data_IF_128250390336
#
_entry.id   IF_128250390336
#
_cell.length_a   1.000
_cell.length_b   1.000
_cell.length_c   1.000
_cell.angle_alpha   90.00
_cell.angle_beta   90.00
_cell.angle_gamma   90.00
#
_symmetry.space_group_name_H-M   'P 1'
#
loop_
_entity.id
_entity.type
_entity.pdbx_description
1 polymer ?
#
# COMPACT_ATOMS: atom_id res chain seq x y z
N UNK A 1 -50.85 42.35 46.18
CA UNK A 1 -50.31 41.44 45.88
C UNK A 1 -49.46 40.97 44.73
N UNK A 2 -48.68 40.96 44.89
CA UNK A 2 -47.33 40.24 44.42
C UNK A 2 -47.34 38.93 42.96
N UNK A 3 -47.57 39.01 42.04
CA UNK A 3 -47.38 37.83 41.24
C UNK A 3 -45.79 37.46 41.41
N UNK A 4 -45.33 36.26 41.42
CA UNK A 4 -44.30 35.43 41.40
C UNK A 4 -44.41 34.76 39.81
N UNK A 5 -43.25 35.67 38.98
CA UNK A 5 -43.47 34.69 37.73
C UNK A 5 -41.94 33.41 38.03
N UNK A 6 -42.81 32.58 37.80
CA UNK A 6 -41.60 31.44 37.96
C UNK A 6 -40.68 30.85 36.28
N UNK A 7 -39.81 31.23 36.85
CA UNK A 7 -38.84 31.20 35.54
C UNK A 7 -38.10 29.88 35.09
N UNK A 8 -38.94 29.09 34.36
CA UNK A 8 -38.21 27.92 33.96
C UNK A 8 -37.22 27.88 32.86
N UNK A 9 -36.15 27.58 33.72
CA UNK A 9 -34.84 27.39 32.54
C UNK A 9 -34.62 25.96 31.80
N UNK A 10 -35.54 25.61 30.72
CA UNK A 10 -35.39 24.40 29.93
C UNK A 10 -33.57 24.18 29.90
N UNK A 11 -32.44 23.34 30.59
CA UNK A 11 -31.07 23.21 30.05
C UNK A 11 -31.36 21.94 28.54
N UNK A 12 -31.68 22.31 27.54
CA UNK A 12 -31.53 21.31 26.65
C UNK A 12 -29.66 20.83 26.51
N UNK A 13 -29.86 19.76 26.75
CA UNK A 13 -28.36 19.50 27.09
C UNK A 13 -28.87 18.52 25.77
N UNK A 14 -27.61 19.57 24.48
CA UNK A 14 -27.22 18.49 23.49
C UNK A 14 -26.23 17.74 23.53
N UNK A 15 -26.41 16.59 24.06
CA UNK A 15 -25.39 15.23 23.31
C UNK A 15 -25.20 15.23 22.35
N UNK A 16 -24.02 16.26 21.69
CA UNK A 16 -23.21 15.45 20.27
C UNK A 16 -22.72 13.80 20.45
N UNK A 17 -23.58 13.29 20.29
CA UNK A 17 -23.44 12.19 19.55
C UNK A 17 -22.13 12.35 18.36
N UNK A 18 -20.83 12.07 18.74
CA UNK A 18 -19.83 12.11 17.64
C UNK A 18 -19.90 10.78 17.52
N UNK A 19 -20.58 10.25 16.02
CA UNK A 19 -20.79 9.75 15.52
C UNK A 19 -19.35 8.90 15.12
N UNK A 20 -18.70 8.33 15.77
CA UNK A 20 -17.07 7.78 15.24
C UNK A 20 -17.55 6.91 14.24
N UNK A 21 -16.54 7.85 12.46
CA UNK A 21 -16.24 7.43 11.53
C UNK A 21 -15.71 6.01 11.78
N UNK A 22 -16.81 4.83 10.96
CA UNK A 22 -16.33 3.56 10.87
C UNK A 22 -15.27 3.56 9.62
N UNK A 23 -14.58 2.65 10.88
CA UNK A 23 -13.06 2.32 10.02
C UNK A 23 -13.54 1.26 8.86
N UNK A 24 -12.39 1.43 7.91
CA UNK A 24 -12.46 0.58 6.64
C UNK A 24 -13.21 -0.49 6.73
N UNK A 25 -12.76 -1.35 7.37
CA UNK A 25 -13.49 -3.11 7.90
C UNK A 25 -14.58 -2.74 8.15
N UNK A 26 -14.88 -1.58 9.04
CA UNK A 26 -16.40 -1.79 9.31
C UNK A 26 -17.07 -1.14 8.53
N UNK A 27 -16.70 -0.68 7.17
CA UNK A 27 -17.58 -0.05 5.94
C UNK A 27 -17.81 -1.12 5.22
N UNK A 28 -16.05 -1.67 4.82
CA UNK A 28 -16.68 -2.53 3.84
C UNK A 28 -16.15 -3.88 4.31
N UNK A 29 -16.33 -4.69 5.16
CA UNK A 29 -15.85 -5.75 5.77
C UNK A 29 -15.21 -6.90 4.96
N UNK A 30 -15.84 -8.10 4.38
CA UNK A 30 -14.83 -9.11 3.78
C UNK A 30 -14.84 -8.72 2.35
N UNK A 31 -13.78 -8.63 1.71
CA UNK A 31 -13.45 -8.20 0.34
C UNK A 31 -13.78 -9.46 -0.96
N UNK A 32 -14.55 -9.56 -1.67
CA UNK A 32 -14.54 -10.32 -3.16
C UNK A 32 -14.28 -9.90 -4.45
N UNK A 33 -13.57 -10.81 -5.31
CA UNK A 33 -13.81 -10.45 -6.12
C UNK A 33 -14.87 -11.42 -7.41
N UNK A 34 -15.38 -10.33 -8.08
CA UNK A 34 -16.63 -10.54 -9.28
C UNK A 34 -16.21 -9.60 -10.58
N UNK A 35 -16.27 -10.32 -11.47
CA UNK A 35 -15.49 -10.19 -12.58
C UNK A 35 -14.12 -8.98 -12.52
N UNK A 36 -13.79 -8.30 -13.00
CA UNK A 36 -12.73 -7.42 -13.12
C UNK A 36 -12.70 -6.31 -11.77
N UNK A 37 -13.65 -6.45 -10.73
CA UNK A 37 -14.12 -5.66 -9.91
C UNK A 37 -13.74 -6.18 -8.14
N UNK A 38 -12.93 -5.66 -7.30
CA UNK A 38 -13.18 -5.82 -5.63
C UNK A 38 -14.03 -5.46 -5.67
N UNK A 39 -14.83 -5.97 -4.70
CA UNK A 39 -16.34 -5.72 -3.81
C UNK A 39 -15.93 -5.66 -2.27
N UNK A 40 -16.92 -4.68 -2.20
CA UNK A 40 -17.19 -4.80 -0.09
C UNK A 40 -18.44 -6.07 -0.09
N UNK A 41 -18.96 -6.32 1.04
CA UNK A 41 -19.48 -7.09 1.84
C UNK A 41 -20.95 -6.64 1.25
N UNK A 42 -20.92 -5.90 0.52
CA UNK A 42 -22.55 -5.48 0.11
C UNK A 42 -22.69 -5.17 -1.45
N UNK A 43 -21.26 -5.44 -2.06
CA UNK A 43 -21.55 -5.96 -3.48
C UNK A 43 -21.15 -4.42 -4.22
N UNK A 44 -20.56 -3.52 -3.38
CA UNK A 44 -20.20 -2.52 -4.07
C UNK A 44 -18.75 -2.58 -4.50
N UNK A 45 -18.42 -1.83 -5.33
CA UNK A 45 -16.89 -1.72 -6.18
C UNK A 45 -16.18 -0.93 -4.60
N UNK A 46 -15.24 -1.44 -4.62
CA UNK A 46 -13.67 -0.19 -3.30
C UNK A 46 -12.58 -0.72 -4.33
N UNK A 47 -11.93 0.85 -3.77
CA UNK A 47 -10.82 1.18 -3.75
C UNK A 47 -10.16 1.13 -2.68
N UNK A 48 -9.56 0.89 -2.40
CA UNK A 48 -8.36 0.98 -1.00
C UNK A 48 -7.21 1.70 -1.50
N UNK A 49 -6.54 2.33 -0.47
CA UNK A 49 -5.50 3.44 -0.58
C UNK A 49 -4.93 3.44 0.25
N UNK A 50 -3.56 3.47 -0.01
CA UNK A 50 -1.95 2.95 1.13
C UNK A 50 -1.08 3.04 0.93
N UNK A 51 -0.14 2.51 1.18
CA UNK A 51 1.82 2.30 1.67
C UNK A 51 2.09 1.21 2.12
N UNK A 52 2.66 1.20 0.93
CA UNK A 52 3.91 0.24 1.17
C UNK A 52 4.77 0.36 2.52
N UNK A 53 5.32 -0.52 3.04
CA UNK A 53 6.68 -0.47 3.63
C UNK A 53 7.35 -1.16 2.76
N UNK A 54 9.23 -0.51 3.49
CA UNK A 54 10.13 -1.07 2.49
C UNK A 54 9.90 -2.65 3.11
N UNK A 55 11.18 -3.32 2.08
CA UNK A 55 11.87 -4.27 2.46
C UNK A 55 12.33 -4.57 3.62
N UNK A 56 11.34 -5.35 4.35
CA UNK A 56 11.67 -5.58 6.06
C UNK A 56 12.87 -6.08 6.53
N UNK A 57 13.73 -6.40 5.77
CA UNK A 57 15.40 -6.52 6.48
C UNK A 57 15.94 -5.22 6.21
N UNK A 58 15.63 -4.14 5.56
CA UNK A 58 16.39 -3.47 5.14
C UNK A 58 15.56 -1.88 6.00
N UNK A 59 14.78 -1.80 6.16
CA UNK A 59 13.91 -1.23 6.63
C UNK A 59 12.79 -1.36 7.62
N UNK A 60 13.36 -2.50 8.57
CA UNK A 60 12.32 -3.12 9.33
C UNK A 60 12.04 -1.97 10.78
N UNK A 61 12.99 -0.46 11.14
CA UNK A 61 11.99 -0.21 12.35
C UNK A 61 11.03 0.88 11.55
N UNK A 62 10.36 0.75 10.67
CA UNK A 62 9.41 1.22 10.47
C UNK A 62 7.96 0.04 10.31
N UNK A 63 8.03 -1.40 10.78
CA UNK A 63 7.71 -2.12 10.75
C UNK A 63 6.84 -2.14 12.93
N UNK A 64 5.98 -1.24 12.91
CA UNK A 64 5.99 -0.47 14.40
C UNK A 64 4.08 -0.18 13.92
N UNK A 65 3.23 -0.72 15.43
CA UNK A 65 2.27 -0.46 15.31
C UNK A 65 2.14 1.45 15.52
N UNK A 66 2.91 2.18 16.05
CA UNK A 66 2.90 3.48 15.58
C UNK A 66 3.09 3.95 14.58
N UNK A 67 4.06 3.55 13.54
CA UNK A 67 3.95 3.36 12.13
C UNK A 67 1.98 3.49 11.54
N UNK A 68 1.78 1.86 11.59
CA UNK A 68 0.46 1.77 11.07
C UNK A 68 -0.57 2.86 11.67
N UNK A 69 -0.55 3.09 12.97
CA UNK A 69 -1.60 3.92 13.40
C UNK A 69 -1.08 5.48 13.07
N UNK A 70 0.30 6.13 12.85
CA UNK A 70 0.33 7.29 12.19
C UNK A 70 0.30 7.60 11.21
N UNK A 71 0.18 6.58 9.91
CA UNK A 71 -0.22 6.56 8.57
C UNK A 71 -2.30 6.36 8.84
N UNK A 72 -2.68 6.22 9.00
CA UNK A 72 -4.21 5.98 9.87
C UNK A 72 -4.10 7.49 10.06
N UNK A 73 -3.91 7.92 11.17
CA UNK A 73 -4.78 9.32 11.87
C UNK A 73 -4.06 10.17 10.82
N UNK A 74 -3.12 10.53 10.32
CA UNK A 74 -2.31 11.67 9.55
C UNK A 74 -2.41 11.73 7.90
N UNK A 75 -2.66 10.30 7.34
CA UNK A 75 -2.19 9.70 5.91
C UNK A 75 -3.52 9.45 5.14
N UNK A 76 -4.53 9.11 6.43
CA UNK A 76 -5.88 8.20 5.89
C UNK A 76 -5.74 7.42 5.05
N UNK A 77 -4.97 6.26 5.64
CA UNK A 77 -4.84 5.04 4.28
C UNK A 77 -5.79 3.80 5.00
N UNK A 78 -5.99 3.58 4.15
CA UNK A 78 -7.19 2.21 4.20
C UNK A 78 -6.84 1.13 3.74
N UNK A 79 -5.55 1.14 3.58
CA UNK A 79 -4.45 -0.49 3.23
C UNK A 79 -3.08 -0.12 3.76
N UNK A 80 -2.50 -0.96 4.11
CA UNK A 80 -1.01 -1.08 4.71
C UNK A 80 -0.39 -2.63 3.81
N UNK A 81 0.55 -2.23 3.29
CA UNK A 81 1.23 -3.43 2.31
C UNK A 81 2.76 -4.03 3.23
N UNK A 82 2.70 -5.19 3.71
CA UNK A 82 4.01 -5.61 4.43
C UNK A 82 4.69 -6.12 3.75
N UNK A 83 5.76 -5.60 3.39
CA UNK A 83 6.87 -6.00 2.23
C UNK A 83 7.89 -7.13 2.97
N UNK A 84 7.64 -8.41 3.37
CA UNK A 84 8.39 -9.43 3.98
C UNK A 84 9.39 -10.16 2.83
N UNK A 85 10.33 -9.36 3.11
CA UNK A 85 11.41 -9.55 2.42
C UNK A 85 12.21 -11.04 2.43
N UNK A 86 11.87 -11.57 1.48
CA UNK A 86 12.12 -13.20 1.50
C UNK A 86 13.46 -13.41 1.33
N UNK A 87 14.04 -13.18 0.67
CA UNK A 87 15.58 -13.78 0.24
C UNK A 87 16.42 -12.64 -0.36
N UNK A 88 17.46 -12.44 -0.29
CA UNK A 88 18.76 -11.08 -0.80
C UNK A 88 19.61 -12.33 -0.66
N UNK A 89 20.27 -12.86 -1.92
CA UNK A 89 21.01 -13.63 -1.65
C UNK A 89 22.63 -12.77 -1.65
N UNK A 90 22.92 -11.52 -2.12
CA UNK A 90 24.16 -10.80 -1.87
C UNK A 90 24.39 -10.64 -0.20
N UNK A 91 23.57 -9.89 0.30
CA UNK A 91 23.48 -9.56 1.37
C UNK A 91 23.11 -10.44 2.64
N UNK A 92 22.72 -11.70 2.26
CA UNK A 92 22.46 -13.14 3.07
C UNK A 92 21.19 -12.46 4.04
N UNK A 93 20.12 -11.78 3.59
CA UNK A 93 19.45 -11.35 4.42
C UNK A 93 17.99 -11.80 3.84
N UNK A 94 16.75 -11.40 4.50
CA UNK A 94 14.97 -12.17 4.89
C UNK A 94 15.27 -13.27 5.19
N UNK A 95 13.98 -13.70 5.34
CA UNK A 95 12.93 -14.53 5.79
C UNK A 95 13.62 -16.08 5.90
N UNK A 96 14.52 -16.25 4.55
CA UNK A 96 15.03 -17.29 4.84
C UNK A 96 16.56 -17.64 4.90
N UNK A 97 16.74 -16.86 6.01
CA UNK A 97 18.14 -16.32 6.56
C UNK A 97 17.92 -16.44 8.13
N UNK A 98 16.85 -14.93 8.20
CA UNK A 98 16.10 -14.76 9.37
C UNK A 98 14.56 -15.00 9.59
N UNK A 99 14.44 -16.16 10.35
CA UNK A 99 12.54 -16.48 10.14
C UNK A 99 12.11 -16.13 11.33
N UNK A 100 12.79 -14.41 11.81
CA UNK A 100 12.30 -13.80 12.99
C UNK A 100 11.61 -12.44 11.96
N UNK A 101 12.04 -12.11 10.93
CA UNK A 101 11.04 -11.10 9.58
C UNK A 101 10.00 -11.48 9.81
N UNK A 102 9.51 -12.70 9.60
CA UNK A 102 7.89 -13.22 9.71
C UNK A 102 7.21 -12.01 11.00
N UNK A 103 7.75 -11.73 12.28
CA UNK A 103 7.50 -11.46 13.37
C UNK A 103 7.37 -9.57 13.00
N UNK A 104 8.05 -8.89 12.67
CA UNK A 104 7.91 -7.46 12.10
C UNK A 104 6.30 -7.92 10.99
N UNK A 105 5.82 -8.48 9.81
CA UNK A 105 4.88 -8.54 9.53
C UNK A 105 3.69 -8.63 10.34
N UNK A 106 3.81 -9.78 10.97
CA UNK A 106 2.78 -10.01 12.51
C UNK A 106 2.58 -8.38 13.35
N UNK A 107 3.87 -7.73 13.30
CA UNK A 107 3.44 -5.95 14.38
C UNK A 107 2.31 -5.72 13.59
N UNK A 108 2.58 -5.71 12.24
CA UNK A 108 2.05 -4.69 11.07
C UNK A 108 0.57 -5.68 10.85
N UNK A 109 0.15 -6.40 10.69
CA UNK A 109 -1.03 -7.08 10.64
C UNK A 109 -1.67 -6.96 12.34
N UNK A 110 -1.11 -7.41 12.98
CA UNK A 110 -1.99 -6.65 14.43
C UNK A 110 -2.49 -5.65 14.72
N UNK A 111 -1.31 -4.38 14.23
CA UNK A 111 -1.77 -2.81 14.10
C UNK A 111 -2.68 -2.64 12.75
N UNK A 112 -2.53 -3.28 11.78
CA UNK A 112 -4.09 -2.99 10.82
C UNK A 112 -5.45 -3.30 11.71
N UNK A 113 -5.31 -4.76 11.98
CA UNK A 113 -6.49 -4.90 12.82
C UNK A 113 -7.59 -4.20 13.41
N UNK A 114 -6.33 -3.94 14.56
CA UNK A 114 -6.18 -3.02 15.73
C UNK A 114 -7.09 -1.60 14.97
N UNK A 115 -6.80 -1.00 14.19
CA UNK A 115 -6.86 0.44 13.16
C UNK A 115 -8.24 -0.18 12.63
N UNK A 116 -8.59 -1.04 12.48
CA UNK A 116 -9.83 -1.26 11.30
C UNK A 116 -9.41 -0.90 9.75
N UNK A 117 -8.02 -0.84 9.42
CA UNK A 117 -7.71 -1.24 8.26
C UNK A 117 -7.30 -2.60 7.54
N UNK A 118 -7.49 -2.81 6.14
CA UNK A 118 -6.54 -4.33 5.31
C UNK A 118 -4.82 -4.14 5.50
N UNK A 119 -4.40 -4.75 5.27
CA UNK A 119 -3.00 -5.19 5.21
C UNK A 119 -3.06 -6.81 4.03
N UNK A 120 -1.71 -6.17 3.74
CA UNK A 120 -1.33 -6.83 2.11
C UNK A 120 -0.56 -7.72 2.82
N UNK A 121 -0.14 -9.22 3.48
CA UNK A 121 1.24 -9.61 3.48
C UNK A 121 1.72 -10.10 2.59
N UNK A 122 2.85 -9.89 2.08
CA UNK A 122 3.63 -9.90 1.10
C UNK A 122 4.94 -10.84 1.36
N UNK A 123 4.84 -11.85 0.25
CA UNK A 123 6.00 -12.39 0.14
C UNK A 123 6.91 -11.78 -0.84
N UNK A 124 8.17 -10.69 -0.72
CA UNK A 124 8.79 -9.72 -1.12
C UNK A 124 9.75 -10.14 -1.82
N UNK A 125 9.86 -10.94 -2.63
CA UNK A 125 10.86 -11.72 -3.53
C UNK A 125 10.65 -11.91 -4.90
N UNK A 126 11.87 -12.19 -6.32
CA UNK A 126 11.92 -11.98 -7.13
C UNK A 126 11.82 -13.28 -8.01
N UNK A 127 12.21 -14.49 -7.15
CA UNK A 127 12.21 -15.19 -7.10
C UNK A 127 11.50 -16.44 -6.26
N UNK A 128 10.27 -16.12 -5.79
CA UNK A 128 9.37 -16.89 -4.63
C UNK A 128 9.25 -18.26 -5.37
N UNK A 129 9.00 -18.75 -6.90
CA UNK A 129 9.09 -19.98 -7.51
C UNK A 129 10.22 -20.92 -7.21
N UNK A 130 11.34 -20.56 -6.26
CA UNK A 130 12.53 -21.28 -6.31
C UNK A 130 12.30 -21.76 -5.08
N UNK A 131 11.66 -20.86 -4.17
CA UNK A 131 11.74 -21.25 -2.83
C UNK A 131 10.01 -21.68 -2.60
N UNK A 132 9.60 -21.92 -3.10
CA UNK A 132 7.81 -22.73 -3.02
C UNK A 132 7.46 -23.17 -1.89
N UNK A 133 8.11 -24.34 -0.97
CA UNK A 133 8.13 -24.79 0.00
C UNK A 133 7.95 -23.73 1.54
N UNK A 134 9.32 -23.00 1.38
CA UNK A 134 9.04 -22.13 2.29
C UNK A 134 8.09 -20.85 2.68
N UNK A 135 7.51 -20.29 1.28
CA UNK A 135 6.51 -19.83 0.74
C UNK A 135 5.27 -20.19 1.45
N UNK A 136 4.84 -21.35 0.79
CA UNK A 136 3.85 -21.94 1.39
C UNK A 136 3.72 -22.71 3.07
N UNK A 137 4.69 -23.15 3.44
CA UNK A 137 4.88 -22.57 4.90
C UNK A 137 4.72 -21.33 5.67
N UNK A 138 4.69 -20.53 5.04
CA UNK A 138 5.13 -19.08 5.60
C UNK A 138 3.23 -18.73 5.57
N UNK A 139 2.54 -18.69 4.33
CA UNK A 139 1.37 -18.42 4.12
C UNK A 139 0.61 -18.99 4.85
N UNK A 140 0.55 -20.79 5.13
CA UNK A 140 -0.33 -21.96 5.98
C UNK A 140 -0.50 -21.42 7.29
N UNK A 141 0.86 -20.61 7.76
CA UNK A 141 1.02 -20.13 9.34
C UNK A 141 0.46 -18.80 9.37
N UNK A 142 0.19 -17.92 8.23
CA UNK A 142 -0.65 -16.77 8.62
C UNK A 142 -1.96 -16.63 7.92
N UNK A 143 -2.40 -17.71 7.04
CA UNK A 143 -3.45 -18.28 7.66
C UNK A 143 -4.79 -18.75 8.56
N UNK A 144 -3.55 -19.50 8.88
CA UNK A 144 -4.16 -20.57 10.34
C UNK A 144 -3.85 -19.14 11.72
N UNK A 145 -3.41 -18.07 11.38
CA UNK A 145 -3.16 -17.37 12.37
C UNK A 145 -4.34 -16.12 11.75
N UNK A 146 -4.85 -15.87 11.07
CA UNK A 146 -5.28 -14.65 10.73
C UNK A 146 -6.46 -14.64 9.78
N UNK A 147 -6.56 -15.84 8.85
CA UNK A 147 -7.74 -16.30 7.95
C UNK A 147 -8.95 -15.88 8.57
N UNK A 148 -9.69 -15.26 9.88
CA UNK A 148 -10.78 -15.21 10.25
C UNK A 148 -11.04 -13.43 10.11
N UNK A 149 -9.59 -13.02 10.05
CA UNK A 149 -9.97 -11.54 10.15
C UNK A 149 -10.10 -11.31 8.80
N UNK A 150 -10.91 -10.36 8.26
CA UNK A 150 -11.55 -9.71 7.28
C UNK A 150 -10.36 -8.68 6.56
N UNK A 151 -9.46 -8.16 7.09
CA UNK A 151 -8.87 -7.31 7.19
C UNK A 151 -7.23 -8.19 6.24
N UNK A 152 -7.08 -9.27 6.35
CA UNK A 152 -5.65 -9.73 5.27
C UNK A 152 -6.41 -10.20 4.05
N UNK A 153 -4.95 -9.48 3.55
CA UNK A 153 -4.63 -9.99 1.56
C UNK A 153 -3.32 -10.80 1.38
N UNK A 154 -3.70 -11.60 0.59
CA UNK A 154 -1.83 -12.30 0.59
C UNK A 154 -1.86 -11.80 -0.81
N UNK A 155 -0.75 -11.62 -1.00
CA UNK A 155 -0.17 -11.12 -1.74
C UNK A 155 1.27 -12.15 -1.88
N UNK A 156 1.20 -13.77 -3.01
CA UNK A 156 2.04 -14.53 -2.64
C UNK A 156 3.33 -14.42 -3.39
N UNK A 157 3.66 -13.70 -4.23
CA UNK A 157 4.78 -13.56 -5.02
C UNK A 157 4.42 -11.91 -5.66
N UNK A 158 5.60 -10.88 -4.81
CA UNK A 158 5.75 -9.52 -5.39
C UNK A 158 5.66 -9.00 -6.33
N UNK A 159 6.89 -9.81 -7.14
CA UNK A 159 7.66 -9.42 -8.41
C UNK A 159 8.30 -10.21 -9.17
N UNK A 160 8.01 -11.46 -10.00
CA UNK A 160 8.32 -12.14 -10.93
C UNK A 160 9.00 -11.64 -11.81
N UNK A 161 10.50 -12.42 -12.05
CA UNK A 161 11.12 -11.59 -13.20
C UNK A 161 10.57 -11.87 -14.37
N UNK A 162 11.26 -11.84 -15.90
CA UNK A 162 10.63 -12.60 -17.07
C UNK A 162 11.13 -13.49 -17.49
N UNK A 163 9.68 -14.22 -16.46
CA UNK A 163 9.84 -15.94 -16.45
C UNK A 163 8.08 -16.00 -17.00
N UNK A 164 8.09 -17.34 -17.71
CA UNK A 164 6.38 -17.84 -18.05
C UNK A 164 5.40 -17.44 -16.93
N UNK A 165 4.43 -17.12 -17.39
CA UNK A 165 3.39 -17.09 -16.98
C UNK A 165 2.76 -18.47 -16.58
N UNK A 166 2.42 -19.57 -17.98
CA UNK A 166 2.02 -20.82 -17.82
C UNK A 166 2.81 -21.96 -17.09
N UNK A 167 4.30 -21.69 -17.58
CA UNK A 167 5.27 -22.86 -16.75
C UNK A 167 6.02 -22.20 -15.66
N UNK A 168 5.80 -20.94 -15.13
CA UNK A 168 6.86 -20.66 -13.78
C UNK A 168 5.85 -20.34 -13.34
N UNK A 169 5.09 -19.41 -13.44
CA UNK A 169 4.08 -18.17 -12.35
C UNK A 169 3.21 -18.67 -11.75
N UNK A 170 2.18 -19.32 -12.87
CA UNK A 170 1.04 -20.28 -13.04
C UNK A 170 1.06 -21.38 -11.58
N UNK A 171 1.82 -22.26 -11.95
CA UNK A 171 2.24 -23.50 -11.52
C UNK A 171 2.52 -23.40 -9.59
N UNK A 172 3.57 -21.91 -9.50
CA UNK A 172 3.64 -21.49 -8.32
C UNK A 172 2.91 -20.98 -7.45
N UNK A 173 1.58 -20.23 -8.24
CA UNK A 173 0.49 -19.57 -7.49
C UNK A 173 -0.40 -20.64 -7.66
N UNK A 174 -0.79 -21.42 -8.40
CA UNK A 174 -1.75 -22.54 -8.34
C UNK A 174 -1.41 -23.71 -6.88
N UNK A 175 -0.32 -23.59 -6.35
CA UNK A 175 0.31 -24.48 -5.33
C UNK A 175 0.12 -23.68 -3.80
N UNK A 176 0.25 -22.67 -4.31
CA UNK A 176 0.13 -21.55 -3.29
C UNK A 176 -1.27 -21.07 -2.76
N UNK A 177 -2.24 -20.45 -3.80
CA UNK A 177 -2.94 -20.77 -3.01
C UNK A 177 -4.20 -21.88 -2.77
N UNK A 178 -4.02 -23.14 -3.09
CA UNK A 178 -4.51 -24.29 -2.61
C UNK A 178 -4.12 -24.75 -1.10
N UNK A 179 -2.96 -24.42 -1.09
CA UNK A 179 -2.75 -24.56 0.37
C UNK A 179 -2.91 -23.36 1.42
N UNK A 180 -3.43 -22.25 0.96
CA UNK A 180 -4.09 -20.92 1.86
C UNK A 180 -5.68 -21.59 1.74
N UNK A 181 -5.99 -21.83 0.72
CA UNK A 181 -7.48 -22.02 0.60
C UNK A 181 -7.76 -23.71 1.49
N UNK A 182 -6.96 -23.95 1.99
CA UNK A 182 -7.48 -25.09 3.21
C UNK A 182 -7.32 -24.36 4.46
N UNK A 183 -7.03 -23.58 4.54
CA UNK A 183 -7.06 -22.81 5.91
C UNK A 183 -8.14 -21.54 5.76
N UNK A 184 -7.83 -21.16 4.98
CA UNK A 184 -8.72 -19.53 4.70
C UNK A 184 -9.56 -19.86 3.49
N UNK A 185 -10.65 -19.96 3.40
CA UNK A 185 -11.26 -20.20 1.97
C UNK A 185 -11.68 -18.95 1.59
N UNK A 186 -11.63 -17.29 2.27
CA UNK A 186 -12.43 -16.30 1.90
C UNK A 186 -11.46 -15.29 1.73
N UNK A 187 -10.55 -15.37 2.11
CA UNK A 187 -9.46 -13.49 2.19
C UNK A 187 -8.78 -13.79 0.81
N UNK A 188 -9.11 -12.44 0.30
CA UNK A 188 -8.52 -11.81 -1.18
C UNK A 188 -6.67 -12.58 -1.50
N UNK A 189 -6.56 -13.29 -1.94
CA UNK A 189 -5.19 -13.74 -2.66
C UNK A 189 -5.11 -12.90 -3.83
N UNK A 190 -3.83 -11.85 -3.88
CA UNK A 190 -3.15 -11.28 -5.10
C UNK A 190 -1.44 -12.20 -5.69
N UNK A 191 -1.89 -12.26 -7.21
CA UNK A 191 -1.16 -13.23 -7.30
C UNK A 191 -0.20 -12.24 -8.55
N UNK A 192 1.36 -12.33 -8.25
CA UNK A 192 2.30 -11.75 -9.27
C UNK A 192 1.82 -12.30 -10.26
N UNK A 193 2.33 -10.77 -11.52
CA UNK A 193 2.49 -11.51 -12.87
C UNK A 193 3.78 -11.39 -13.60
N UNK A 194 4.15 -11.92 -14.84
CA UNK A 194 5.60 -11.69 -14.74
C UNK A 194 6.30 -10.56 -15.17
N UNK A 195 7.51 -10.03 -15.41
CA UNK A 195 8.21 -9.02 -15.60
C UNK A 195 7.75 -7.72 -14.85
N UNK A 196 7.90 -8.06 -13.39
CA UNK A 196 8.43 -7.44 -12.41
C UNK A 196 6.54 -6.50 -12.30
N UNK A 197 5.99 -7.64 -12.52
CA UNK A 197 4.03 -7.56 -12.57
C UNK A 197 3.55 -6.25 -13.68
N UNK A 198 4.43 -6.36 -14.73
CA UNK A 198 3.80 -5.32 -16.04
C UNK A 198 3.17 -5.88 -16.89
N UNK A 199 3.18 -7.96 -17.14
CA UNK A 199 2.46 -8.22 -18.17
C UNK A 199 0.82 -9.09 -17.70
N UNK A 200 0.25 -8.16 -16.94
CA UNK A 200 -1.10 -8.86 -16.40
C UNK A 200 -1.51 -9.40 -17.34
N UNK A 201 -1.84 -8.95 -18.90
CA UNK A 201 -2.08 -9.02 -20.07
C UNK A 201 -1.67 -10.37 -20.56
N UNK A 202 -0.90 -11.34 -19.73
CA UNK A 202 -0.08 -12.72 -19.99
C UNK A 202 -1.06 -13.83 -19.34
N UNK A 203 -1.48 -13.18 -18.08
CA UNK A 203 -2.23 -13.63 -17.01
C UNK A 203 -3.62 -13.58 -17.33
N UNK A 204 -4.16 -12.74 -18.46
CA UNK A 204 -5.38 -12.35 -18.45
C UNK A 204 -5.44 -13.20 -19.75
N UNK A 205 -4.64 -14.05 -20.43
CA UNK A 205 -4.89 -15.04 -21.79
C UNK A 205 -5.32 -16.18 -21.01
N UNK A 206 -4.85 -16.54 -19.71
CA UNK A 206 -4.87 -18.03 -19.18
C UNK A 206 -4.60 -17.86 -17.77
N UNK A 207 -5.81 -17.36 -17.03
CA UNK A 207 -5.73 -16.99 -15.80
C UNK A 207 -6.25 -18.22 -15.11
N UNK A 208 -5.56 -17.68 -13.61
CA UNK A 208 -5.51 -19.23 -12.64
C UNK A 208 -7.12 -19.25 -12.25
N UNK A 209 -7.72 -20.19 -12.37
CA UNK A 209 -9.30 -20.46 -12.02
C UNK A 209 -9.28 -20.23 -10.19
N UNK A 210 -10.55 -20.38 -9.66
CA UNK A 210 -10.42 -20.19 -8.50
C UNK A 210 -11.46 -18.81 -8.20
N UNK A 211 -11.75 -18.44 -6.68
CA UNK A 211 -12.68 -17.59 -6.15
C UNK A 211 -11.63 -16.35 -4.93
N UNK A 212 -11.95 -15.00 -5.25
CA UNK A 212 -11.26 -14.07 -4.68
C UNK A 212 -9.65 -14.17 -5.16
N UNK A 213 -9.48 -14.21 -6.71
CA UNK A 213 -8.00 -14.01 -6.81
C UNK A 213 -8.08 -12.79 -7.57
N UNK A 214 -7.39 -11.76 -7.29
CA UNK A 214 -7.12 -10.89 -8.15
C UNK A 214 -5.02 -10.32 -8.26
N UNK A 215 -4.97 -10.31 -9.33
CA UNK A 215 -3.64 -9.74 -9.74
C UNK A 215 -2.98 -8.85 -9.81
N UNK A 216 -2.00 -8.46 -9.41
CA UNK A 216 -0.84 -7.31 -8.90
C UNK A 216 -0.17 -6.59 -9.84
N UNK A 217 -0.69 -5.65 -10.41
CA UNK A 217 -0.03 -4.58 -11.53
C UNK A 217 0.78 -3.84 -10.61
N UNK A 218 2.03 -3.85 -10.89
CA UNK A 218 2.95 -2.52 -10.77
C UNK A 218 3.61 -1.61 -11.75
N UNK A 219 3.86 -0.52 -11.60
CA UNK A 219 4.49 0.83 -12.37
C UNK A 219 5.32 1.44 -11.63
N UNK A 220 6.16 2.17 -12.22
CA UNK A 220 6.87 3.84 -11.75
C UNK A 220 6.69 4.83 -13.11
N UNK A 221 6.08 5.63 -12.43
CA UNK A 221 5.28 6.44 -12.88
C UNK A 221 6.13 7.46 -14.51
N UNK A 222 7.90 7.24 -13.82
CA UNK A 222 8.38 8.25 -14.83
C UNK A 222 9.13 7.34 -15.63
N UNK A 223 8.99 5.63 -15.85
CA UNK A 223 9.09 5.02 -15.94
C UNK A 223 7.55 4.32 -17.72
N UNK A 224 6.86 4.18 -16.98
CA UNK A 224 6.00 3.37 -17.43
C UNK A 224 4.81 4.19 -17.60
N UNK A 225 3.99 4.09 -18.87
CA UNK A 225 3.21 5.39 -19.18
C UNK A 225 2.25 4.22 -20.17
N UNK A 226 1.70 4.40 -20.85
CA UNK A 226 0.17 4.30 -21.77
C UNK A 226 0.25 3.01 -22.25
N UNK A 227 1.68 2.21 -22.39
CA UNK A 227 1.81 1.01 -22.72
C UNK A 227 1.33 -0.46 -21.66
N UNK A 228 1.81 0.28 -20.44
CA UNK A 228 1.06 -0.86 -19.18
C UNK A 228 -0.03 -0.58 -18.97
N UNK A 229 -0.54 0.62 -19.14
CA UNK A 229 -1.79 1.19 -19.08
C UNK A 229 -3.01 0.62 -20.23
N UNK A 230 -2.29 0.01 -21.22
CA UNK A 230 -3.12 -0.94 -22.51
C UNK A 230 -2.83 -2.30 -22.34
N UNK A 231 -1.77 -2.66 -21.28
CA UNK A 231 -2.07 -3.97 -20.95
C UNK A 231 -2.72 -4.28 -19.70
N UNK A 232 -3.24 -3.26 -18.50
CA UNK A 232 -4.29 -3.15 -17.87
C UNK A 232 -5.36 -3.50 -17.96
N UNK A 233 -5.38 -2.41 -19.42
CA UNK A 233 -7.16 -2.47 -20.03
C UNK A 233 -6.91 -3.80 -20.46
N UNK A 234 -6.25 -4.31 -21.31
CA UNK A 234 -6.53 -5.58 -21.77
C UNK A 234 -6.76 -6.48 -20.63
N UNK A 235 -6.33 -6.51 -19.91
CA UNK A 235 -6.92 -7.39 -18.20
C UNK A 235 -7.92 -7.49 -17.92
N UNK A 236 -8.09 -6.09 -18.17
CA UNK A 236 -9.91 -5.41 -17.15
C UNK A 236 -10.40 -5.98 -17.95
N UNK A 237 -10.88 -5.81 -19.43
CA UNK A 237 -12.06 -6.29 -20.28
C UNK A 237 -11.99 -7.86 -20.26
N UNK A 238 -10.40 -8.21 -20.27
CA UNK A 238 -11.03 -10.18 -20.19
C UNK A 238 -11.71 -10.46 -18.26
N UNK A 239 -12.09 -9.71 -17.77
CA UNK A 239 -12.85 -9.99 -16.47
C UNK A 239 -11.57 -10.08 -15.21
N UNK A 240 -10.23 -9.46 -15.16
CA UNK A 240 -9.42 -9.46 -14.41
C UNK A 240 -9.37 -8.99 -13.70
N UNK A 241 -9.68 -9.22 -12.20
CA UNK A 241 -9.30 -7.77 -11.18
C UNK A 241 -7.97 -7.63 -10.93
N UNK A 242 -7.45 -5.91 -11.21
CA UNK A 242 -6.55 -5.71 -10.57
C UNK A 242 -6.32 -4.87 -9.65
N UNK A 243 -4.80 -5.13 -8.43
CA UNK A 243 -4.64 -4.18 -7.25
C UNK A 243 -3.25 -4.05 -7.39
N UNK A 244 -3.35 -2.49 -7.89
CA UNK A 244 -1.89 -1.68 -7.68
C UNK A 244 -1.10 -1.89 -6.63
N UNK A 245 -0.43 -3.14 -6.48
CA UNK A 245 -0.03 -3.50 -4.96
C UNK A 245 1.27 -2.54 -4.38
N UNK A 246 2.00 -2.13 -5.69
CA UNK A 246 3.04 -1.15 -5.68
C UNK A 246 3.24 -0.19 -7.08
N UNK A 247 3.39 1.26 -6.33
CA UNK A 247 3.95 2.08 -7.85
C UNK A 247 4.84 2.89 -7.04
N UNK A 248 5.65 3.60 -8.05
CA UNK A 248 6.36 4.92 -7.68
C UNK A 248 6.10 6.06 -8.30
N UNK A 249 6.40 7.15 -7.82
CA UNK A 249 6.44 8.30 -8.73
C UNK A 249 7.76 9.09 -9.61
N UNK A 250 8.48 7.78 -9.14
CA UNK A 250 9.91 8.25 -10.30
C UNK A 250 10.17 7.00 -11.25
N UNK A 251 11.35 6.75 -11.53
CA UNK A 251 11.83 5.72 -12.34
C UNK A 251 11.82 4.61 -11.52
N UNK A 252 11.74 3.64 -12.75
CA UNK A 252 11.85 1.97 -11.87
C UNK A 252 13.13 1.49 -11.29
N UNK A 253 14.21 2.39 -11.13
CA UNK A 253 14.90 2.18 -10.70
C UNK A 253 14.86 2.48 -9.11
N UNK A 254 13.92 2.98 -8.19
CA UNK A 254 13.15 3.89 -7.18
C UNK A 254 14.20 5.07 -7.08
N UNK A 255 14.81 5.49 -7.81
CA UNK A 255 15.39 6.94 -7.56
C UNK A 255 15.19 7.64 -9.12
N UNK A 256 15.80 8.93 -8.63
CA UNK A 256 15.96 9.95 -9.81
C UNK A 256 14.95 11.05 -10.45
N UNK A 257 14.41 10.59 -11.59
CA UNK A 257 13.12 11.55 -11.83
C UNK A 257 12.06 11.65 -11.25
N UNK A 258 11.57 12.49 -10.69
CA UNK A 258 10.23 12.53 -10.20
C UNK A 258 9.33 13.05 -11.44
N UNK A 259 8.12 11.73 -11.87
CA UNK A 259 6.84 12.63 -12.80
C UNK A 259 5.52 12.73 -12.32
N UNK A 260 5.45 14.16 -12.14
CA UNK A 260 3.98 14.22 -11.15
C UNK A 260 3.20 13.95 -12.10
N UNK A 261 3.22 14.55 -13.66
CA UNK A 261 2.00 14.62 -14.45
C UNK A 261 1.56 12.72 -14.50
N UNK A 262 2.94 12.33 -15.07
CA UNK A 262 2.74 10.69 -14.92
C UNK A 262 2.23 10.14 -14.28
N UNK A 263 2.25 10.77 -12.94
CA UNK A 263 1.81 10.21 -11.61
C UNK A 263 0.51 10.28 -11.65
N UNK A 264 -0.08 11.19 -11.86
CA UNK A 264 -1.42 12.23 -11.98
C UNK A 264 -2.31 11.28 -13.24
N UNK A 265 -1.61 11.25 -14.45
CA UNK A 265 -2.68 10.34 -15.20
C UNK A 265 -2.81 9.06 -14.64
N UNK A 266 -1.95 8.18 -14.00
CA UNK A 266 -2.07 6.77 -13.31
C UNK A 266 -2.95 7.18 -12.43
N UNK A 267 -2.99 8.09 -11.37
CA UNK A 267 -4.62 8.09 -10.55
C UNK A 267 -5.61 8.48 -11.31
N UNK A 268 -5.86 9.00 -12.32
CA UNK A 268 -6.61 8.74 -13.15
C UNK A 268 -7.17 7.56 -13.40
N UNK A 269 -6.62 6.78 -14.14
CA UNK A 269 -6.83 5.43 -14.40
C UNK A 269 -6.99 4.43 -13.09
N UNK A 270 -6.65 4.58 -12.25
CA UNK A 270 -6.57 3.99 -10.96
C UNK A 270 -8.44 4.41 -10.57
N UNK A 271 -8.43 5.70 -10.30
CA UNK A 271 -9.70 5.72 -10.17
C UNK A 271 -11.01 6.27 -11.03
N UNK A 272 -10.32 5.84 -12.34
CA UNK A 272 -11.88 5.30 -13.31
C UNK A 272 -11.69 4.15 -13.41
N UNK A 273 -10.91 2.95 -13.19
CA UNK A 273 -11.20 1.05 -13.29
C UNK A 273 -11.78 1.01 -11.35
N UNK A 274 -11.40 1.68 -10.72
CA UNK A 274 -11.61 1.71 -8.64
C UNK A 274 -10.45 0.91 -8.65
N UNK A 275 -9.17 0.86 -9.02
CA UNK A 275 -7.87 -0.24 -8.79
C UNK A 275 -7.49 -0.02 -7.54
N UNK A 276 -7.19 -0.92 -6.13
CA UNK A 276 -6.92 -0.17 -4.96
C UNK A 276 -5.37 -0.34 -4.73
N UNK A 277 -4.66 0.63 -4.48
CA UNK A 277 -3.18 0.69 -4.30
C UNK A 277 -2.47 1.24 -3.28
N UNK A 278 -1.24 0.74 -3.51
CA UNK A 278 -0.06 0.97 -2.61
C UNK A 278 0.86 1.63 -2.97
N UNK A 279 1.37 2.90 -2.82
CA UNK A 279 2.09 3.59 -3.24
C UNK A 279 3.82 3.20 -2.16
N UNK A 280 4.66 2.85 -2.94
CA UNK A 280 6.82 2.26 -2.28
C UNK A 280 6.88 3.81 -2.64
N UNK A 281 7.34 3.98 -1.04
CA UNK A 281 7.02 3.44 0.22
C UNK A 281 7.54 4.21 1.19
N UNK A 282 7.02 3.56 2.47
CA UNK A 282 7.68 4.27 3.79
C UNK A 282 8.82 4.14 3.94
N UNK A 283 9.79 4.68 3.47
CA UNK A 283 11.23 4.43 3.97
C UNK A 283 12.42 5.74 4.12
N UNK A 284 13.32 5.99 4.61
CA UNK A 284 14.28 6.96 4.78
C UNK A 284 15.48 6.92 4.09
N UNK A 285 15.35 6.00 2.85
CA UNK A 285 16.31 5.74 2.20
C UNK A 285 16.30 6.84 1.40
N UNK A 286 18.08 7.51 1.03
CA UNK A 286 18.42 8.35 0.01
C UNK A 286 17.88 7.87 -1.43
N UNK A 287 16.83 7.91 -1.83
CA UNK A 287 16.34 7.57 -3.29
C UNK A 287 14.71 8.71 -3.36
N UNK A 288 14.65 8.48 -4.34
CA UNK A 288 13.39 9.42 -4.80
C UNK A 288 11.94 8.64 -4.35
N UNK A 289 11.89 7.50 -4.65
CA UNK A 289 10.86 6.40 -4.06
C UNK A 289 10.30 6.62 -2.68
N UNK A 290 11.50 7.18 -1.96
CA UNK A 290 11.23 7.23 -0.20
C UNK A 290 10.28 7.65 0.04
N UNK A 291 9.35 7.95 1.06
CA UNK A 291 8.56 8.69 1.29
C UNK A 291 8.88 9.82 2.44
N UNK A 292 9.94 9.56 3.27
CA UNK A 292 10.80 9.93 4.09
C UNK A 292 11.63 10.75 3.90
N UNK A 293 12.81 11.87 4.49
CA UNK A 293 13.71 11.46 4.73
C UNK A 293 14.69 11.27 5.10
N UNK A 294 16.03 11.18 4.75
CA UNK A 294 16.99 10.21 5.75
C UNK A 294 16.79 10.92 6.85
N UNK A 295 16.72 9.69 8.17
CA UNK A 295 16.90 10.00 9.79
C UNK A 295 15.58 10.35 9.71
N UNK A 296 14.44 10.25 9.12
CA UNK A 296 13.46 10.46 9.86
C UNK A 296 12.83 9.22 11.07
N UNK A 297 12.35 9.81 11.71
CA UNK A 297 11.58 9.30 13.24
C UNK A 297 10.57 7.99 12.36
N UNK A 298 10.85 6.99 13.49
CA UNK A 298 10.33 5.37 12.48
C UNK A 298 9.04 5.16 13.43
N UNK A 299 8.68 6.09 14.47
CA UNK A 299 7.34 5.75 15.20
C UNK A 299 6.40 7.11 14.92
N UNK A 300 6.61 7.32 12.91
CA UNK A 300 4.96 8.73 12.75
C UNK A 300 5.33 9.61 13.37
N UNK A 301 4.74 11.00 13.50
CA UNK A 301 4.56 12.15 13.65
C UNK A 301 5.52 12.67 12.57
N UNK A 302 5.67 12.74 11.45
CA UNK A 302 6.49 13.11 10.57
C UNK A 302 5.73 14.54 10.18
N UNK A 303 6.57 15.70 10.03
CA UNK A 303 5.88 16.79 9.50
C UNK A 303 6.64 16.96 8.45
N UNK A 304 5.72 18.21 7.29
CA UNK A 304 6.36 18.65 6.11
C UNK A 304 7.46 18.59 5.84
N UNK A 305 8.32 18.80 6.49
CA UNK A 305 9.85 18.92 6.00
C UNK A 305 10.53 17.22 6.65
N UNK A 306 9.79 16.80 6.58
CA UNK A 306 10.44 15.03 7.27
C UNK A 306 9.73 14.34 6.15
N UNK A 307 9.20 15.11 4.76
CA UNK A 307 8.94 13.88 3.92
C UNK A 307 9.36 14.50 2.83
N UNK A 308 9.60 13.64 2.15
CA UNK A 308 10.17 13.67 0.50
C UNK A 308 9.45 14.62 -0.15
N UNK A 309 9.80 14.65 -1.51
CA UNK A 309 9.07 15.10 -2.28
C UNK A 309 7.59 14.71 -3.22
N UNK A 310 8.47 12.91 -3.06
CA UNK A 310 7.27 11.83 -3.20
C UNK A 310 6.51 11.87 -2.36
N UNK A 311 6.67 11.53 -1.23
CA UNK A 311 6.14 11.58 0.39
C UNK A 311 4.51 13.09 0.16
N UNK A 312 5.16 13.79 0.14
CA UNK A 312 4.19 15.18 0.11
C UNK A 312 3.55 14.75 -0.83
N UNK A 313 3.34 14.34 -2.09
CA UNK A 313 2.44 14.53 -3.20
C UNK A 313 1.52 13.23 -2.48
N UNK A 314 1.65 11.84 -2.35
CA UNK A 314 0.80 10.91 -1.68
C UNK A 314 0.49 11.30 -0.68
N UNK A 315 0.88 11.87 0.67
CA UNK A 315 0.07 11.92 1.61
C UNK A 315 -0.91 12.58 1.10
N UNK A 316 -0.73 14.13 0.56
CA UNK A 316 -1.87 15.26 -0.14
C UNK A 316 -2.74 14.35 -0.96
N UNK A 317 -2.11 13.84 -1.62
CA UNK A 317 -3.66 12.60 -2.29
C UNK A 317 -4.23 11.83 -1.45
N UNK A 318 -3.63 11.18 -0.61
CA UNK A 318 -4.12 10.32 0.32
C UNK A 318 -5.16 10.96 1.21
N UNK A 319 -5.22 12.23 1.74
CA UNK A 319 -5.66 13.24 2.65
C UNK A 319 -7.04 13.73 1.85
N UNK A 320 -6.76 13.88 0.48
CA UNK A 320 -7.74 14.51 -0.50
C UNK A 320 -9.13 13.63 -0.47
N UNK A 321 -8.63 12.32 -0.78
CA UNK A 321 -9.29 11.00 -0.80
C UNK A 321 -10.22 10.97 0.17
N UNK A 322 -9.62 11.29 1.64
CA UNK A 322 -10.50 10.90 2.81
C UNK A 322 -11.33 12.32 3.25
N UNK A 323 -11.22 13.16 2.11
CA UNK A 323 -12.33 14.82 2.20
C UNK A 323 -11.34 15.52 3.35
N UNK A 324 -9.63 15.60 3.00
CA UNK A 324 -9.35 16.65 3.98
C UNK A 324 -8.33 17.53 2.94
N UNK A 325 -8.71 19.24 2.77
CA UNK A 325 -8.69 20.08 2.05
C UNK A 325 -6.78 20.02 2.55
N UNK A 326 -5.83 19.92 2.00
CA UNK A 326 -4.43 20.50 2.60
C UNK A 326 -4.05 21.68 1.80
N UNK A 327 -4.12 22.83 2.62
CA UNK A 327 -3.63 23.90 2.50
C UNK A 327 -2.23 23.64 2.15
N UNK A 328 -1.55 23.19 1.01
CA UNK A 328 0.12 22.82 0.54
C UNK A 328 0.34 24.62 0.73
N UNK A 329 0.32 25.35 1.28
CA UNK A 329 1.11 26.68 1.04
C UNK A 329 2.59 26.24 1.48
N UNK A 330 3.79 26.10 0.40
CA UNK A 330 5.18 25.96 0.53
C UNK A 330 5.46 26.70 1.57
N UNK A 331 6.36 25.93 2.43
CA UNK A 331 7.29 27.01 3.38
C UNK A 331 8.00 28.03 2.55
N UNK A 332 7.88 29.37 3.34
CA UNK A 332 8.32 30.59 2.94
C UNK A 332 9.48 30.29 2.75
N UNK A 333 9.97 31.08 1.33
CA UNK A 333 11.25 30.59 0.83
C UNK A 333 12.33 30.76 2.06
N UNK A 334 13.34 30.28 2.19
CA UNK A 334 14.15 31.44 2.82
C UNK A 334 14.97 32.31 2.03
N UNK A 335 14.52 33.71 2.32
CA UNK A 335 15.68 34.87 1.75
C UNK A 335 17.00 34.15 1.68
N UNK A 336 17.62 34.52 0.44
CA UNK A 336 19.05 34.00 0.84
C UNK A 336 19.40 34.75 1.39
N UNK A 337 20.25 34.91 2.78
CA UNK A 337 21.02 35.79 3.34
C UNK A 337 22.24 36.29 2.34
N UNK A 338 22.10 37.91 1.71
CA UNK A 338 22.36 38.23 0.86
C UNK A 338 24.15 37.95 1.73
N UNK A 339 25.48 37.51 1.10
CA UNK A 339 26.60 37.09 1.55
C UNK A 339 26.94 38.81 1.13
N UNK A 340 27.41 39.62 1.95
CA UNK A 340 28.41 41.03 1.98
C UNK A 340 29.57 40.53 2.54
N UNK A 341 29.65 40.20 0.64
CA UNK A 341 31.83 40.09 0.66
C UNK A 341 31.67 41.00 0.09
N UNK A 342 31.92 42.23 0.31
CA UNK A 342 32.45 43.34 -0.52
C UNK A 342 34.02 43.23 -0.55
N UNK A 343 34.39 42.78 -2.04
CA UNK A 343 35.93 42.68 -1.86
C UNK A 343 36.22 44.51 -2.41
N UNK A 344 37.24 44.49 -1.38
CA UNK A 344 37.86 46.16 -1.61
C UNK A 344 39.00 45.91 -2.31
N UNK A 345 38.76 47.31 -3.39
CA UNK A 345 40.05 46.78 -4.48
C UNK A 345 41.37 47.18 -3.98
N UNK A 346 42.03 46.53 -4.02
CA UNK A 346 43.79 46.63 -4.02
C UNK A 346 43.96 47.92 -4.56
N UNK A 347 45.02 48.70 -3.78
CA UNK A 347 45.38 49.81 -4.33
C UNK A 347 47.05 49.60 -4.96
#
# INVERSE_FOLDING_TARGET
>A
MRRNQLIVLIFVICTSLASNAKTPVEQHGRLRVEGNKILNQHGEPVQLRGMSLFWSQWQGQFYKKSTVRWLVDDWKITVIRAAMGAKHQESKSGYLYDGSEKYKVREVVDAAIKEGIYVIIDWHDHYAHQNADAAQNFFVEMAERYGEHPNVIYEIFNEPIKVSWSEVVKPYSERIVAAIREVDPDNLIILGSPHWCQDVDEAAKDPLEGENLAYSLHFYAATHGADIQEKAQFALDKGLALFVTEFGTCLASGDGYLDSLGTEQWFEFMDKHKLSWCNWSIADKDETASALVPGARWFGKWRYKDLTRSGRIIRGKLRRYAGFEENLKPPPEKKKKKSWFQIKPLR
#
